data_IF_240624029108
#
_entry.id   IF_240624029108
#
_cell.length_a   1.000
_cell.length_b   1.000
_cell.length_c   1.000
_cell.angle_alpha   90.00
_cell.angle_beta   90.00
_cell.angle_gamma   90.00
#
_symmetry.space_group_name_H-M   'P 1'
#
loop_
_entity.id
_entity.type
_entity.pdbx_description
1 polymer ?
#
# COMPACT_ATOMS: atom_id res chain seq x y z
N UNK A 1 5.59 -21.23 -2.63
CA UNK A 1 4.00 -21.42 -2.33
C UNK A 1 3.96 -19.69 -1.57
N UNK A 2 2.26 -19.81 -2.35
CA UNK A 2 1.97 -18.28 -1.46
C UNK A 2 1.66 -19.47 -0.43
N UNK A 3 1.22 -19.23 0.79
CA UNK A 3 0.68 -19.97 1.76
C UNK A 3 -0.59 -19.30 2.88
N UNK A 4 -0.96 -17.57 2.45
CA UNK A 4 -1.82 -17.09 2.80
C UNK A 4 -2.99 -16.61 2.08
N UNK A 5 -3.73 -16.50 2.32
CA UNK A 5 -5.13 -16.03 1.64
C UNK A 5 -5.41 -15.03 2.02
N UNK A 6 -5.88 -13.49 1.20
CA UNK A 6 -7.00 -12.48 1.69
C UNK A 6 -8.40 -13.13 2.51
N UNK A 7 -9.34 -12.25 3.26
CA UNK A 7 -10.34 -12.77 3.33
C UNK A 7 -11.00 -12.36 2.06
N UNK A 8 -12.43 -12.57 2.10
CA UNK A 8 -12.96 -12.54 0.74
C UNK A 8 -13.71 -10.88 1.32
N UNK A 9 -13.36 -10.72 -0.06
CA UNK A 9 -14.22 -8.86 0.24
C UNK A 9 -15.01 -8.78 -0.77
N UNK A 10 -16.24 -8.15 -0.61
CA UNK A 10 -17.35 -7.81 -1.21
C UNK A 10 -17.20 -6.46 -2.32
N UNK A 11 -17.06 -6.41 -3.18
CA UNK A 11 -16.44 -5.11 -4.01
C UNK A 11 -18.30 -4.68 -5.00
N UNK A 12 -17.86 -3.44 -5.47
CA UNK A 12 -18.52 -3.27 -6.47
C UNK A 12 -18.24 -3.86 -7.87
N UNK A 13 -19.97 -4.11 -8.65
CA UNK A 13 -19.14 -4.94 -9.96
C UNK A 13 -18.26 -3.70 -11.22
N UNK A 14 -18.37 -2.50 -11.17
CA UNK A 14 -17.70 -1.94 -11.61
C UNK A 14 -16.54 -1.36 -11.23
N UNK A 15 -15.68 -1.67 -10.01
CA UNK A 15 -14.50 -2.07 -9.49
C UNK A 15 -13.85 -3.05 -10.18
N UNK A 16 -14.60 -4.14 -10.51
CA UNK A 16 -13.97 -5.19 -10.78
C UNK A 16 -14.05 -5.10 -12.16
N UNK A 17 -14.73 -4.55 -13.08
CA UNK A 17 -15.12 -4.17 -14.52
C UNK A 17 -13.48 -3.31 -14.93
N UNK A 18 -13.72 -2.55 -13.84
CA UNK A 18 -12.46 -1.67 -14.08
C UNK A 18 -10.82 -2.24 -13.65
N UNK A 19 -10.89 -3.13 -12.57
CA UNK A 19 -9.48 -3.85 -12.49
C UNK A 19 -9.41 -4.87 -13.78
N UNK A 20 -10.02 -6.06 -13.74
CA UNK A 20 -10.18 -6.91 -15.40
C UNK A 20 -9.73 -6.04 -16.31
N UNK A 21 -10.65 -4.29 -16.74
CA UNK A 21 -10.06 -3.89 -17.77
C UNK A 21 -8.49 -3.32 -17.94
N UNK A 22 -7.48 -3.28 -16.91
CA UNK A 22 -6.06 -2.75 -17.31
C UNK A 22 -5.16 -3.75 -16.98
N UNK A 23 -5.72 -4.93 -16.80
CA UNK A 23 -4.86 -5.97 -17.12
C UNK A 23 -3.58 -6.08 -18.00
N UNK A 24 -2.57 -6.50 -17.68
CA UNK A 24 -1.71 -6.68 -18.27
C UNK A 24 -1.58 -8.46 -19.04
N UNK A 25 -0.94 -8.68 -20.35
CA UNK A 25 -1.32 -9.84 -21.25
C UNK A 25 -0.87 -11.19 -20.20
N UNK A 26 -1.52 -11.91 -20.03
CA UNK A 26 -1.48 -12.84 -18.82
C UNK A 26 -1.15 -12.65 -17.80
N UNK A 27 -1.94 -11.51 -17.37
CA UNK A 27 -1.80 -11.14 -16.30
C UNK A 27 -3.35 -11.68 -15.28
N UNK A 28 -2.60 -12.64 -14.15
CA UNK A 28 -4.33 -12.53 -13.44
C UNK A 28 -4.66 -11.46 -12.37
N UNK A 29 -5.91 -11.48 -12.37
CA UNK A 29 -6.89 -10.36 -11.14
C UNK A 29 -6.01 -10.76 -10.10
N UNK A 30 -6.28 -11.93 -9.42
CA UNK A 30 -5.22 -12.16 -8.26
C UNK A 30 -3.82 -11.56 -7.84
N UNK A 31 -3.05 -11.74 -8.90
CA UNK A 31 -1.91 -11.05 -9.07
C UNK A 31 -1.92 -9.30 -8.91
N UNK A 32 -2.93 -9.13 -9.53
CA UNK A 32 -2.46 -7.37 -10.05
C UNK A 32 -3.00 -7.21 -8.38
N UNK A 33 -4.37 -7.66 -7.86
CA UNK A 33 -4.64 -6.90 -6.36
C UNK A 33 -3.49 -7.31 -5.35
N UNK A 34 -3.06 -8.64 -5.45
CA UNK A 34 -1.45 -8.63 -4.54
C UNK A 34 -0.30 -7.54 -4.53
N UNK A 35 -0.22 -7.43 -6.05
CA UNK A 35 0.73 -6.22 -6.06
C UNK A 35 -0.14 -4.71 -5.94
N UNK A 36 -1.13 -5.10 -5.87
CA UNK A 36 -1.61 -3.52 -5.55
C UNK A 36 -1.65 -3.36 -3.92
N UNK A 37 -1.88 -4.08 -3.06
CA UNK A 37 -1.54 -4.12 -1.65
C UNK A 37 -0.54 -4.30 -1.51
N UNK A 38 0.63 -4.65 -1.70
CA UNK A 38 2.18 -4.24 -2.07
C UNK A 38 2.19 -2.99 -1.48
N UNK A 39 2.26 -2.64 -2.85
CA UNK A 39 2.25 -0.73 -3.47
C UNK A 39 1.85 0.29 -2.06
N UNK A 40 0.52 -0.65 -1.84
CA UNK A 40 -0.28 0.31 -0.28
C UNK A 40 0.58 0.19 0.53
N UNK A 41 0.97 -0.73 0.93
CA UNK A 41 1.80 -1.38 2.30
C UNK A 41 2.84 -0.51 2.17
N UNK A 42 3.61 -0.33 1.30
CA UNK A 42 5.02 0.00 1.01
C UNK A 42 4.55 1.65 0.96
N UNK A 43 4.03 2.28 0.51
CA UNK A 43 3.49 3.91 0.75
C UNK A 43 2.66 4.21 2.00
N UNK A 44 2.50 3.10 2.84
CA UNK A 44 2.34 3.96 3.89
C UNK A 44 3.00 3.62 5.10
N UNK A 45 4.10 2.63 4.67
CA UNK A 45 5.34 2.34 5.64
C UNK A 45 6.42 3.73 5.22
N UNK A 46 6.25 4.35 4.25
CA UNK A 46 6.86 5.35 3.47
C UNK A 46 6.53 6.82 4.31
N UNK A 47 4.95 6.86 4.59
CA UNK A 47 4.55 8.36 4.73
C UNK A 47 4.98 7.93 6.54
N UNK A 48 4.51 6.94 6.90
CA UNK A 48 5.08 6.72 8.50
C UNK A 48 6.15 7.15 9.17
N UNK A 49 7.03 6.29 8.15
CA UNK A 49 8.19 6.72 8.89
C UNK A 49 8.71 8.55 8.13
N UNK A 50 8.37 8.80 7.23
CA UNK A 50 8.66 10.36 6.87
C UNK A 50 8.24 11.05 8.16
N UNK A 51 6.82 10.99 8.82
CA UNK A 51 6.32 11.70 9.71
C UNK A 51 7.01 11.55 10.78
N UNK A 52 7.56 10.11 11.55
CA UNK A 52 8.00 9.65 12.27
C UNK A 52 9.54 10.60 12.13
N UNK A 53 10.91 10.79 11.05
CA UNK A 53 11.35 11.10 11.25
C UNK A 53 11.56 12.27 11.42
N UNK A 54 9.78 13.52 10.80
CA UNK A 54 9.89 14.87 11.43
C UNK A 54 9.65 15.18 12.32
N UNK A 55 9.15 14.34 13.31
CA UNK A 55 8.86 14.54 14.94
C UNK A 55 10.10 14.32 15.68
N UNK A 56 10.57 13.55 15.12
CA UNK A 56 12.17 13.11 15.79
C UNK A 56 13.17 14.91 15.95
N UNK A 57 13.17 14.92 14.36
CA UNK A 57 13.85 16.10 14.34
C UNK A 57 13.31 17.79 15.25
N UNK A 58 12.22 17.89 14.91
CA UNK A 58 11.67 18.56 15.46
C UNK A 58 12.14 18.54 16.90
N UNK A 59 11.97 17.44 17.42
CA UNK A 59 12.14 17.43 18.96
C UNK A 59 13.18 17.53 19.35
N UNK A 60 14.58 16.95 18.86
CA UNK A 60 15.90 17.73 18.70
C UNK A 60 16.14 18.81 18.30
N UNK A 61 15.24 19.73 17.59
CA UNK A 61 15.69 21.43 17.17
C UNK A 61 15.20 21.98 18.79
N UNK A 62 13.76 21.47 19.32
CA UNK A 62 13.70 22.25 20.66
C UNK A 62 14.50 21.86 21.81
N UNK A 63 15.26 20.31 21.74
CA UNK A 63 16.66 20.19 22.67
C UNK A 63 17.46 20.98 22.61
N UNK A 64 18.17 21.07 21.36
CA UNK A 64 19.01 22.05 21.25
C UNK A 64 19.01 23.01 20.78
N UNK A 65 18.27 23.55 21.08
CA UNK A 65 17.53 25.15 21.22
C UNK A 65 17.98 26.05 19.75
N UNK A 66 17.96 25.47 18.77
CA UNK A 66 17.78 25.81 17.30
C UNK A 66 16.27 25.99 16.98
#
# INVERSE_FOLDING_TARGET
>A
MKTATLPSVRIEPELREAAESVLSDGESLSAFVEQSIRANIERRRLQGDFVARGLASRDRAKENGQ
#
